data_IF_047706847869
#
_entry.id   IF_047706847869
#
_cell.length_a   1.000
_cell.length_b   1.000
_cell.length_c   1.000
_cell.angle_alpha   90.00
_cell.angle_beta   90.00
_cell.angle_gamma   90.00
#
_symmetry.space_group_name_H-M   'P 1'
#
loop_
_entity.id
_entity.type
_entity.pdbx_description
1 polymer ?
#
# COMPACT_ATOMS: atom_id res chain seq x y z
N UNK A 1 55.16 20.54 41.88
CA UNK A 1 55.00 20.54 40.37
C UNK A 1 54.33 19.41 40.01
N UNK A 2 53.21 19.54 40.19
CA UNK A 2 52.38 17.95 39.73
C UNK A 2 51.63 17.85 38.47
N UNK A 3 52.20 17.44 37.26
CA UNK A 3 51.57 17.23 36.08
C UNK A 3 50.69 15.98 35.91
N UNK A 4 49.26 16.52 35.67
CA UNK A 4 48.07 15.45 35.52
C UNK A 4 48.21 14.84 33.88
N UNK A 5 48.19 13.90 33.64
CA UNK A 5 48.06 13.56 31.85
C UNK A 5 46.76 12.90 32.48
N UNK A 6 46.01 13.78 31.40
CA UNK A 6 44.12 13.32 31.21
C UNK A 6 44.48 12.18 29.77
N UNK A 7 44.25 11.08 29.90
CA UNK A 7 44.15 9.58 29.28
C UNK A 7 42.82 10.42 28.25
N UNK A 8 42.04 10.80 27.01
CA UNK A 8 41.19 10.87 26.51
C UNK A 8 41.33 9.47 25.40
N UNK A 9 40.34 8.77 26.06
CA UNK A 9 39.80 7.16 25.71
C UNK A 9 38.84 8.35 24.40
N UNK A 10 39.28 8.08 23.33
CA UNK A 10 38.33 8.16 22.00
C UNK A 10 37.46 6.89 21.59
N UNK A 11 36.50 6.77 21.91
CA UNK A 11 35.34 5.56 21.58
C UNK A 11 35.13 5.39 20.25
N UNK A 12 36.22 4.66 19.27
CA UNK A 12 35.53 4.68 18.05
C UNK A 12 34.28 4.30 17.89
N UNK A 13 33.00 4.39 17.47
CA UNK A 13 31.86 3.88 17.10
C UNK A 13 32.03 3.06 15.80
N UNK A 14 32.36 1.77 16.03
CA UNK A 14 32.21 1.34 14.67
C UNK A 14 30.81 0.81 14.20
N UNK A 15 30.59 1.57 13.30
CA UNK A 15 29.30 1.95 12.47
C UNK A 15 29.02 0.53 11.66
N UNK A 16 28.38 -0.68 12.84
CA UNK A 16 28.20 -2.01 11.56
C UNK A 16 27.05 -1.79 10.58
N UNK A 17 27.49 -1.19 9.29
CA UNK A 17 27.37 -1.27 7.76
C UNK A 17 26.83 -2.72 7.75
N UNK A 18 25.44 -3.58 7.68
CA UNK A 18 24.91 -4.54 7.12
C UNK A 18 25.11 -4.84 6.15
N UNK A 19 25.68 -5.99 5.44
CA UNK A 19 26.20 -6.13 3.55
C UNK A 19 24.89 -5.47 3.42
N UNK A 20 25.05 -5.25 1.92
CA UNK A 20 24.15 -5.21 0.99
C UNK A 20 23.36 -6.53 0.92
N UNK A 21 21.92 -6.34 0.77
CA UNK A 21 21.18 -7.99 0.41
C UNK A 21 21.51 -8.22 -1.20
N UNK A 22 21.65 -9.31 -1.35
CA UNK A 22 22.34 -10.21 -2.70
C UNK A 22 20.99 -10.81 -3.08
N UNK A 23 20.92 -10.42 -4.50
CA UNK A 23 20.18 -11.87 -5.14
C UNK A 23 20.76 -13.27 -5.12
N UNK A 24 20.04 -13.93 -4.52
CA UNK A 24 20.51 -15.57 -5.05
C UNK A 24 20.52 -16.11 -6.73
N UNK A 25 20.25 -15.09 -7.32
CA UNK A 25 19.76 -14.55 -8.99
C UNK A 25 21.05 -14.13 -9.32
N UNK A 26 21.86 -14.06 -9.99
CA UNK A 26 23.06 -13.68 -10.44
C UNK A 26 22.94 -12.54 -11.37
N UNK A 27 21.54 -12.73 -12.40
CA UNK A 27 20.93 -11.75 -13.05
C UNK A 27 20.53 -10.57 -12.58
N UNK A 28 20.02 -10.59 -10.93
CA UNK A 28 19.45 -9.31 -10.66
C UNK A 28 20.21 -8.85 -9.78
N UNK A 29 20.27 -7.49 -9.84
CA UNK A 29 20.87 -6.55 -9.60
C UNK A 29 20.39 -6.12 -8.42
N UNK A 30 20.68 -6.07 -6.92
CA UNK A 30 20.24 -5.11 -6.12
C UNK A 30 20.70 -3.81 -5.94
N UNK A 31 20.44 -2.47 -5.82
CA UNK A 31 20.70 -1.38 -5.32
C UNK A 31 20.28 -0.57 -4.61
N UNK A 32 20.87 0.46 -3.71
CA UNK A 32 19.76 1.60 -3.09
C UNK A 32 19.62 2.41 -3.87
N UNK A 33 18.34 2.10 -3.74
CA UNK A 33 17.57 3.26 -4.45
C UNK A 33 17.47 4.75 -3.56
N UNK A 34 16.60 4.68 -2.11
CA UNK A 34 16.84 5.92 -1.32
C UNK A 34 16.65 5.15 0.26
N UNK A 35 16.92 6.22 0.74
CA UNK A 35 17.25 5.68 2.33
C UNK A 35 17.07 7.18 3.34
N UNK A 36 16.99 6.56 4.31
CA UNK A 36 16.44 7.88 5.45
C UNK A 36 17.62 8.84 5.18
N UNK A 37 17.37 10.05 5.40
CA UNK A 37 16.25 11.00 5.46
C UNK A 37 15.55 11.09 4.65
N UNK A 38 15.58 10.96 3.47
CA UNK A 38 14.94 10.98 2.22
C UNK A 38 13.65 9.94 1.95
N UNK A 39 13.39 9.19 2.88
CA UNK A 39 11.83 8.46 3.04
C UNK A 39 12.46 7.97 4.78
N UNK A 40 11.09 7.63 5.44
CA UNK A 40 10.87 6.84 6.19
C UNK A 40 9.50 5.95 6.47
N UNK A 41 9.57 5.00 7.46
CA UNK A 41 8.47 4.18 7.57
C UNK A 41 7.54 3.95 6.18
N UNK A 42 8.41 3.15 4.65
CA UNK A 42 7.43 3.12 3.57
C UNK A 42 6.87 1.91 3.87
N UNK A 43 5.12 2.13 3.46
CA UNK A 43 4.39 1.32 3.94
C UNK A 43 3.50 0.85 2.55
N UNK A 44 3.31 1.22 1.17
CA UNK A 44 3.21 0.92 0.13
C UNK A 44 4.21 1.37 -1.13
N UNK A 45 4.03 0.77 -2.54
CA UNK A 45 5.19 1.31 -3.43
C UNK A 45 4.61 0.42 -4.75
N UNK A 46 4.27 1.66 -5.68
CA UNK A 46 4.28 1.47 -6.70
C UNK A 46 5.11 1.98 -8.04
N UNK A 47 5.39 1.49 -9.29
CA UNK A 47 6.27 2.19 -10.25
C UNK A 47 5.35 2.37 -11.27
N UNK A 48 5.38 3.66 -11.80
CA UNK A 48 4.06 4.02 -12.81
C UNK A 48 4.69 3.92 -14.62
N UNK A 49 4.15 4.39 -15.76
CA UNK A 49 3.93 3.67 -17.03
C UNK A 49 5.66 4.90 -17.11
N UNK A 50 5.87 5.79 -16.90
CA UNK A 50 6.84 7.06 -16.83
C UNK A 50 8.09 6.45 -15.95
N UNK A 51 8.24 4.86 -15.51
CA UNK A 51 9.15 4.84 -14.42
C UNK A 51 9.11 5.50 -13.31
N UNK A 52 8.31 6.54 -13.02
CA UNK A 52 8.29 6.88 -11.81
C UNK A 52 7.94 6.05 -10.02
N UNK A 53 8.36 6.01 -9.16
CA UNK A 53 8.51 4.99 -8.28
C UNK A 53 7.71 6.17 -7.22
N UNK A 54 6.91 5.22 -6.87
CA UNK A 54 5.62 6.37 -5.63
C UNK A 54 5.76 5.14 -4.26
N UNK A 55 6.38 5.70 -3.57
CA UNK A 55 5.94 5.08 -2.01
C UNK A 55 4.92 6.32 -1.12
N UNK A 56 4.29 5.13 -0.12
CA UNK A 56 3.70 5.79 1.44
C UNK A 56 5.19 6.42 2.33
N UNK A 57 4.97 7.13 2.52
CA UNK A 57 5.57 7.68 3.93
C UNK A 57 4.77 7.60 5.19
N UNK A 58 4.79 6.79 5.60
CA UNK A 58 3.50 6.46 6.87
C UNK A 58 4.60 7.11 8.42
N UNK A 59 3.06 8.07 8.81
CA UNK A 59 3.58 8.82 10.04
C UNK A 59 2.71 8.79 11.03
N UNK A 60 1.21 8.09 10.37
CA UNK A 60 0.36 7.79 11.49
C UNK A 60 0.00 6.25 12.03
N UNK A 61 0.98 5.39 11.90
CA UNK A 61 1.01 4.10 12.28
C UNK A 61 1.70 3.58 13.73
N UNK A 62 0.61 3.43 14.70
CA UNK A 62 0.83 3.56 15.98
C UNK A 62 1.70 4.49 16.86
N UNK A 63 1.54 6.11 15.79
CA UNK A 63 1.61 7.71 16.09
C UNK A 63 2.57 7.81 17.90
N UNK A 64 3.42 7.40 18.23
CA UNK A 64 4.16 7.90 20.02
C UNK A 64 3.83 9.34 20.23
N UNK A 65 3.27 9.42 21.34
CA UNK A 65 2.61 11.12 21.21
C UNK A 65 3.79 12.19 21.34
N UNK A 66 5.30 11.79 21.38
CA UNK A 66 6.42 12.66 21.08
C UNK A 66 7.00 12.35 19.69
N UNK A 67 6.39 11.70 18.96
CA UNK A 67 7.08 11.30 17.25
C UNK A 67 7.02 12.65 16.86
N UNK A 68 8.31 12.84 15.98
CA UNK A 68 8.43 14.69 15.21
C UNK A 68 8.26 13.95 13.53
N UNK A 69 7.34 14.14 13.19
CA UNK A 69 6.86 14.02 12.11
C UNK A 69 5.75 14.92 11.63
N UNK A 70 5.43 14.66 10.31
CA UNK A 70 4.11 15.47 9.83
C UNK A 70 2.85 14.67 10.49
N UNK A 71 1.86 15.56 10.68
CA UNK A 71 0.48 14.61 11.48
C UNK A 71 -0.19 13.60 10.68
N UNK A 72 0.15 13.58 9.10
CA UNK A 72 -0.57 13.05 7.69
C UNK A 72 0.35 12.21 7.24
N UNK A 73 0.11 10.85 6.63
CA UNK A 73 1.02 10.13 5.73
C UNK A 73 0.91 11.17 4.22
N UNK A 74 1.94 10.78 3.54
CA UNK A 74 1.96 10.94 2.46
C UNK A 74 2.63 10.24 1.31
N UNK A 75 2.40 10.75 -0.06
CA UNK A 75 2.66 9.54 -1.26
C UNK A 75 4.13 10.92 -1.42
N UNK A 76 5.45 9.64 -1.78
CA UNK A 76 6.42 10.27 -2.28
C UNK A 76 6.51 10.05 -3.40
N UNK A 77 6.99 10.94 -4.29
CA UNK A 77 7.17 10.86 -5.79
C UNK A 77 8.42 10.67 -6.02
N UNK A 78 9.56 9.86 -6.44
CA UNK A 78 10.86 9.49 -6.83
C UNK A 78 11.33 9.45 -8.79
N UNK A 79 12.15 10.23 -8.80
CA UNK A 79 12.80 9.90 -10.46
C UNK A 79 13.89 9.73 -10.32
N UNK A 80 14.70 9.06 -11.32
CA UNK A 80 15.78 8.52 -11.72
C UNK A 80 16.18 9.52 -12.70
N UNK A 81 17.29 10.44 -12.82
CA UNK A 81 18.21 11.20 -13.78
C UNK A 81 19.08 10.50 -14.46
N UNK A 82 19.43 10.95 -15.72
CA UNK A 82 20.41 10.08 -16.53
C UNK A 82 21.43 10.11 -15.83
N UNK A 83 22.15 10.17 -14.75
CA UNK A 83 23.40 9.85 -13.94
C UNK A 83 23.01 9.24 -13.08
N UNK A 84 21.85 8.35 -12.91
CA UNK A 84 21.34 6.92 -11.65
C UNK A 84 20.85 7.94 -10.50
N UNK A 85 20.71 9.60 -10.26
CA UNK A 85 20.36 10.37 -8.91
C UNK A 85 19.26 9.96 -8.86
N UNK A 86 18.38 9.65 -7.56
CA UNK A 86 17.21 10.34 -7.37
C UNK A 86 16.62 11.17 -6.76
N UNK A 87 15.68 12.00 -7.35
CA UNK A 87 14.96 13.22 -7.23
C UNK A 87 13.46 13.13 -6.12
N UNK A 88 13.15 13.78 -5.19
CA UNK A 88 11.97 13.01 -4.60
C UNK A 88 11.26 14.30 -4.54
N UNK A 89 9.83 14.50 -4.63
CA UNK A 89 8.85 15.52 -4.52
C UNK A 89 7.77 15.10 -3.39
N UNK A 90 6.90 15.68 -2.73
CA UNK A 90 5.91 15.27 -2.32
C UNK A 90 4.27 14.86 -3.18
N UNK A 91 4.16 14.48 -4.26
CA UNK A 91 2.99 13.86 -4.89
C UNK A 91 1.87 14.46 -4.11
N UNK A 92 1.69 13.51 -2.88
CA UNK A 92 0.18 13.24 -2.35
C UNK A 92 0.40 13.94 -1.10
N UNK A 93 -0.45 14.47 -0.18
CA UNK A 93 0.27 14.45 1.09
C UNK A 93 -1.46 14.39 2.05
N UNK A 94 -1.88 14.44 3.14
CA UNK A 94 -3.28 14.40 3.82
C UNK A 94 -3.74 12.72 4.41
N UNK A 95 -3.07 12.19 3.89
CA UNK A 95 -3.49 10.41 4.19
C UNK A 95 -3.73 10.36 5.85
N UNK A 96 -4.68 9.41 5.73
CA UNK A 96 -4.67 8.23 6.99
C UNK A 96 -4.23 7.53 7.12
N UNK A 97 -3.65 6.72 8.12
CA UNK A 97 -3.00 5.12 7.82
C UNK A 97 -3.18 4.71 6.74
N UNK A 98 -2.29 5.24 6.00
CA UNK A 98 -1.73 5.24 4.40
C UNK A 98 -1.28 2.65 4.39
N UNK A 99 -2.55 2.49 3.50
CA UNK A 99 -1.94 0.82 3.35
C UNK A 99 -1.16 0.75 2.27
N UNK A 100 -1.44 1.04 1.09
CA UNK A 100 -1.31 0.74 -0.15
C UNK A 100 -1.51 2.00 -1.43
N UNK A 101 -0.38 1.71 -2.39
CA UNK A 101 -0.64 2.51 -3.66
C UNK A 101 0.06 0.95 -4.86
N UNK A 102 -1.29 2.18 -6.03
CA UNK A 102 -0.98 0.82 -7.38
C UNK A 102 -1.02 2.39 -8.04
N UNK A 103 -0.17 2.25 -9.38
CA UNK A 103 -0.67 3.25 -10.79
C UNK A 103 -1.38 2.46 -11.35
N UNK A 104 -2.70 3.48 -11.94
CA UNK A 104 -3.37 3.29 -12.86
C UNK A 104 -2.85 3.91 -14.37
N UNK A 105 -4.19 4.04 -15.09
CA UNK A 105 -3.50 4.64 -16.36
C UNK A 105 -4.03 6.37 -16.39
N UNK A 106 -3.77 6.77 -17.76
CA UNK A 106 -4.07 8.33 -17.30
C UNK A 106 -3.77 9.56 -16.45
N UNK A 107 -2.95 8.82 -15.88
CA UNK A 107 -1.64 9.65 -14.73
C UNK A 107 -2.71 9.36 -13.38
N UNK A 108 -3.74 8.67 -13.26
CA UNK A 108 -4.01 8.36 -11.60
C UNK A 108 -3.42 7.59 -11.20
N UNK A 109 -3.48 7.91 -9.87
CA UNK A 109 -2.74 6.81 -8.69
C UNK A 109 -3.94 6.43 -7.99
N UNK A 110 -4.02 5.19 -7.58
CA UNK A 110 -4.62 4.79 -6.51
C UNK A 110 -4.36 4.74 -4.96
N UNK A 111 -4.90 5.03 -4.15
CA UNK A 111 -4.04 4.98 -2.38
C UNK A 111 -5.50 4.30 -2.12
N UNK A 112 -4.69 3.57 -1.12
CA UNK A 112 -5.75 2.93 -0.02
C UNK A 112 -5.36 3.69 1.46
N UNK A 113 -6.00 4.38 1.80
CA UNK A 113 -6.02 4.39 3.45
C UNK A 113 -6.81 3.53 4.12
N UNK A 114 -6.81 3.03 5.41
CA UNK A 114 -7.55 2.18 6.08
C UNK A 114 -9.54 2.21 5.59
N UNK A 115 -10.02 3.19 5.57
CA UNK A 115 -11.58 3.42 5.58
C UNK A 115 -11.70 4.07 4.15
N UNK A 116 -10.71 4.24 3.33
CA UNK A 116 -11.24 4.36 1.62
C UNK A 116 -10.21 4.10 0.82
N UNK A 117 -10.74 3.78 -0.28
CA UNK A 117 -9.41 3.84 -1.21
C UNK A 117 -9.97 5.03 -2.53
N UNK A 118 -9.11 5.84 -2.32
CA UNK A 118 -9.13 7.14 -3.57
C UNK A 118 -8.38 6.94 -4.51
N UNK A 119 -8.49 7.82 -5.49
CA UNK A 119 -7.39 8.12 -6.68
C UNK A 119 -7.51 9.49 -7.11
N UNK A 120 -6.00 9.61 -7.27
CA UNK A 120 -5.31 11.26 -7.45
C UNK A 120 -4.45 11.04 -8.77
N UNK A 121 -4.45 12.74 -9.32
CA UNK A 121 -3.70 12.45 -10.78
C UNK A 121 -3.46 14.08 -10.69
N UNK A 122 -1.92 14.36 -10.90
CA UNK A 122 -1.10 15.33 -11.31
C UNK A 122 -2.00 15.89 -12.94
N UNK A 123 -2.59 17.23 -12.65
CA UNK A 123 -3.34 17.27 -14.05
C UNK A 123 -2.69 18.59 -14.52
N UNK A 124 -1.58 19.14 -14.10
CA UNK A 124 -0.83 20.20 -15.27
C UNK A 124 0.98 20.08 -15.08
N UNK A 125 0.72 18.92 -14.70
CA UNK A 125 2.51 17.95 -14.68
C UNK A 125 3.51 18.83 -13.67
N UNK A 126 3.39 19.29 -12.64
CA UNK A 126 4.01 20.28 -11.88
C UNK A 126 4.67 19.09 -10.73
N UNK A 127 4.07 18.01 -11.30
CA UNK A 127 4.83 16.78 -10.01
C UNK A 127 4.01 16.58 -8.64
N UNK A 128 2.73 17.29 -8.73
CA UNK A 128 1.77 17.04 -7.36
C UNK A 128 0.38 16.65 -7.90
N UNK A 129 -0.37 15.91 -6.94
CA UNK A 129 -1.41 15.54 -7.60
C UNK A 129 -2.59 16.45 -6.82
N UNK A 130 -3.28 17.84 -7.98
CA UNK A 130 -4.44 18.46 -7.79
C UNK A 130 -5.67 17.73 -7.62
N UNK A 131 -6.46 16.93 -8.76
CA UNK A 131 -7.46 16.27 -8.67
C UNK A 131 -7.52 14.69 -7.59
N UNK A 132 -8.84 15.27 -6.89
CA UNK A 132 -8.75 13.91 -6.57
C UNK A 132 -10.34 13.37 -6.30
N UNK A 133 -10.68 11.96 -6.16
CA UNK A 133 -11.80 11.26 -6.36
C UNK A 133 -11.86 9.97 -4.86
N UNK A 134 -12.89 9.98 -4.33
CA UNK A 134 -12.93 8.86 -3.79
C UNK A 134 -13.96 8.03 -4.71
N UNK A 135 -12.94 6.06 -4.40
CA UNK A 135 -13.60 5.38 -5.30
C UNK A 135 -14.51 4.21 -4.73
N UNK A 136 -13.92 4.17 -3.15
CA UNK A 136 -14.46 3.36 -2.17
C UNK A 136 -14.47 4.10 -0.76
N UNK A 137 -15.29 4.16 -0.12
CA UNK A 137 -15.37 4.53 1.30
C UNK A 137 -15.79 3.24 2.29
N UNK A 138 -15.45 3.29 3.21
CA UNK A 138 -15.71 2.33 4.51
C UNK A 138 -16.44 3.21 5.79
N UNK A 139 -17.31 2.46 6.38
CA UNK A 139 -18.08 3.28 7.25
C UNK A 139 -17.96 1.73 8.53
N UNK A 140 -17.39 2.08 9.44
CA UNK A 140 -16.36 1.33 10.65
C UNK A 140 -16.17 1.95 12.06
N UNK A 141 -16.80 1.34 12.94
CA UNK A 141 -15.98 1.37 14.13
C UNK A 141 -14.76 0.75 14.36
N UNK A 142 -13.66 -0.08 13.58
CA UNK A 142 -12.62 -0.73 13.74
C UNK A 142 -11.61 0.89 13.57
N UNK A 143 -10.63 0.80 14.45
CA UNK A 143 -9.50 2.03 14.19
C UNK A 143 -7.74 1.35 13.98
N UNK A 144 -7.57 -0.19 13.93
CA UNK A 144 -6.30 -0.89 13.67
C UNK A 144 -5.75 -0.40 12.64
N UNK A 145 -4.43 0.49 12.74
CA UNK A 145 -4.03 1.09 11.35
C UNK A 145 -3.44 -0.15 10.23
N UNK A 146 -3.80 -1.50 10.65
CA UNK A 146 -3.00 -2.61 9.92
C UNK A 146 -4.18 -3.51 9.24
N UNK A 147 -5.52 -3.59 9.32
CA UNK A 147 -6.19 -4.79 8.99
C UNK A 147 -7.72 -3.45 8.27
N UNK A 148 -7.11 -2.82 7.36
CA UNK A 148 -8.43 -2.13 6.61
C UNK A 148 -8.03 -2.67 5.08
N UNK A 149 -8.63 -0.80 4.30
CA UNK A 149 -8.60 -1.46 3.10
C UNK A 149 -7.14 -1.62 2.36
N UNK A 150 -6.75 -2.63 1.76
CA UNK A 150 -5.46 -2.73 1.05
C UNK A 150 -4.91 -3.42 -0.16
N UNK A 151 -3.82 -4.08 -0.73
CA UNK A 151 -4.26 -5.51 -1.61
C UNK A 151 -4.53 -4.95 -2.85
N UNK A 152 -4.01 -3.93 -3.34
CA UNK A 152 -4.67 -2.71 -4.92
C UNK A 152 -3.95 -3.44 -5.93
N UNK A 153 -4.69 -4.15 -6.80
CA UNK A 153 -4.30 -4.60 -8.32
C UNK A 153 -5.09 -4.60 -9.46
N UNK A 154 -4.57 -4.38 -10.41
CA UNK A 154 -5.86 -4.63 -11.81
C UNK A 154 -6.19 -5.60 -12.27
N UNK A 155 -7.55 -5.95 -12.95
CA UNK A 155 -7.97 -6.99 -13.05
C UNK A 155 -8.81 -6.88 -14.41
N UNK A 156 -8.61 -7.67 -15.85
CA UNK A 156 -9.15 -7.34 -16.67
C UNK A 156 -10.63 -7.15 -16.64
N UNK A 157 -11.15 -5.83 -17.27
CA UNK A 157 -12.54 -6.15 -17.40
C UNK A 157 -13.62 -7.09 -17.04
N UNK A 158 -14.77 -6.65 -16.52
CA UNK A 158 -15.39 -8.20 -16.41
C UNK A 158 -16.78 -7.78 -17.01
N UNK A 159 -16.68 -6.25 -17.73
CA UNK A 159 -17.65 -5.67 -18.64
C UNK A 159 -17.42 -5.94 -20.18
N UNK A 160 -15.73 -5.86 -20.40
CA UNK A 160 -15.01 -6.11 -21.61
C UNK A 160 -14.20 -6.71 -21.29
N UNK A 161 -13.74 -8.20 -21.36
CA UNK A 161 -12.37 -8.45 -21.48
C UNK A 161 -11.68 -8.38 -22.18
N UNK A 162 -11.56 -7.33 -22.56
CA UNK A 162 -10.32 -7.09 -23.68
C UNK A 162 -9.43 -5.81 -23.00
N UNK A 163 -10.95 -5.27 -22.46
CA UNK A 163 -10.11 -4.25 -21.40
C UNK A 163 -9.47 -5.03 -20.16
N UNK A 164 -7.85 -4.99 -20.23
CA UNK A 164 -6.95 -5.48 -19.31
C UNK A 164 -5.88 -4.16 -18.71
N UNK A 165 -5.31 -5.67 -17.51
CA UNK A 165 -4.34 -4.52 -16.58
C UNK A 165 -5.25 -2.99 -15.89
N UNK A 166 -4.53 -2.04 -15.75
CA UNK A 166 -4.52 -0.69 -15.31
C UNK A 166 -6.05 -0.05 -15.87
N UNK A 167 -6.19 -0.55 -17.07
CA UNK A 167 -7.98 -0.09 -17.64
C UNK A 167 -8.75 -0.39 -17.09
N UNK A 168 -8.38 -1.98 -16.46
CA UNK A 168 -9.79 -2.80 -16.51
C UNK A 168 -10.34 -2.39 -15.14
N UNK A 169 -10.75 -3.60 -14.49
CA UNK A 169 -11.30 -3.12 -12.71
C UNK A 169 -10.45 -3.50 -11.37
N UNK A 170 -10.65 -2.63 -10.71
CA UNK A 170 -9.49 -2.39 -9.53
C UNK A 170 -10.06 -3.36 -8.34
N UNK A 171 -9.16 -4.75 -8.20
CA UNK A 171 -9.43 -5.55 -7.17
C UNK A 171 -8.87 -5.14 -5.74
N UNK A 172 -9.62 -5.55 -4.74
CA UNK A 172 -8.92 -4.66 -3.17
C UNK A 172 -9.09 -6.06 -1.98
N UNK A 173 -8.46 -6.03 -1.26
CA UNK A 173 -8.69 -6.56 -0.18
C UNK A 173 -9.30 -5.54 1.38
N UNK A 174 -9.57 -6.24 2.12
CA UNK A 174 -10.50 -5.75 3.31
C UNK A 174 -9.58 -6.99 4.53
N UNK A 175 -9.24 -6.25 4.99
CA UNK A 175 -8.99 -7.59 6.48
C UNK A 175 -9.66 -7.64 7.12
N UNK A 176 -9.84 -8.22 8.44
CA UNK A 176 -11.01 -8.90 9.32
C UNK A 176 -11.39 -7.68 10.16
N UNK A 177 -10.89 -6.29 10.39
CA UNK A 177 -11.07 -5.36 10.66
C UNK A 177 -11.76 -5.33 12.24
N UNK A 178 -10.65 -6.33 12.77
CA UNK A 178 -10.90 -6.62 14.61
C UNK A 178 -11.86 -7.22 14.29
N UNK A 179 -12.73 -7.64 13.71
CA UNK A 179 -14.29 -8.55 13.87
C UNK A 179 -15.31 -7.39 14.12
N UNK A 180 -15.08 -5.82 14.13
CA UNK A 180 -16.04 -4.94 13.70
C UNK A 180 -16.61 -5.36 12.33
N UNK A 181 -18.61 -4.73 12.49
CA UNK A 181 -18.77 -4.42 11.52
C UNK A 181 -18.72 -3.35 10.52
N UNK A 182 -19.09 -3.71 9.24
CA UNK A 182 -18.35 -2.32 8.26
C UNK A 182 -19.06 -2.04 7.16
N UNK A 183 -19.64 -1.19 6.86
CA UNK A 183 -19.97 -1.07 5.18
C UNK A 183 -19.52 -0.12 4.54
N UNK A 184 -19.14 -1.26 3.27
CA UNK A 184 -18.68 -0.51 1.70
C UNK A 184 -19.45 0.21 1.20
N UNK A 185 -19.23 1.30 0.11
CA UNK A 185 -19.97 1.59 -0.30
C UNK A 185 -19.17 2.32 -1.55
N UNK A 186 -20.03 1.55 -3.03
CA UNK A 186 -19.17 2.13 -4.70
C UNK A 186 -20.12 3.76 -4.67
N UNK A 187 -19.33 4.37 -5.61
CA UNK A 187 -19.59 5.48 -6.00
C UNK A 187 -21.38 5.43 -6.39
N UNK A 188 -21.48 4.51 -7.47
CA UNK A 188 -22.92 4.36 -8.19
C UNK A 188 -23.99 3.55 -7.08
N UNK A 189 -23.59 3.76 -5.56
CA UNK A 189 -24.51 4.04 -4.68
C UNK A 189 -24.55 2.07 -4.26
N UNK A 190 -24.11 1.22 -4.82
CA UNK A 190 -23.73 -0.03 -4.07
C UNK A 190 -23.34 0.40 -3.36
N UNK A 191 -23.91 -1.06 -1.87
CA UNK A 191 -23.64 -1.02 -0.81
C UNK A 191 -23.26 -2.42 -0.12
N UNK A 192 -21.97 -3.15 0.26
CA UNK A 192 -21.65 -4.24 0.79
C UNK A 192 -21.14 -4.21 2.68
N UNK A 193 -22.26 -5.28 3.13
CA UNK A 193 -22.19 -5.10 4.68
C UNK A 193 -21.91 -6.26 5.34
N UNK A 194 -20.77 -6.40 5.92
CA UNK A 194 -19.84 -6.94 6.78
C UNK A 194 -20.68 -6.99 8.17
N UNK A 195 -20.70 -8.42 8.32
CA UNK A 195 -21.42 -8.43 9.88
C UNK A 195 -20.08 -8.53 10.69
N UNK A 196 -20.56 -8.39 12.45
CA UNK A 196 -19.43 -8.29 12.95
C UNK A 196 -18.88 -9.92 13.12
N UNK A 197 -17.84 -9.88 13.48
CA UNK A 197 -16.81 -10.98 12.94
C UNK A 197 -16.85 -12.27 11.78
N UNK A 198 -17.36 -11.14 10.64
CA UNK A 198 -17.48 -12.21 9.53
C UNK A 198 -16.29 -12.36 8.79
N UNK A 199 -15.29 -11.62 9.44
CA UNK A 199 -13.54 -11.63 8.75
C UNK A 199 -13.24 -10.96 7.84
N UNK A 200 -12.29 -11.14 7.02
CA UNK A 200 -11.70 -9.77 5.70
C UNK A 200 -12.07 -10.30 4.01
N UNK A 201 -11.48 -9.74 3.15
CA UNK A 201 -12.45 -10.01 2.24
C UNK A 201 -11.45 -9.36 0.62
N UNK A 202 -11.91 -10.11 -0.34
CA UNK A 202 -11.08 -9.32 -1.54
C UNK A 202 -12.74 -9.00 -2.48
N UNK A 203 -12.50 -7.70 -2.95
CA UNK A 203 -13.44 -7.22 -3.70
C UNK A 203 -12.54 -6.65 -4.71
N UNK A 204 -13.96 -6.28 -5.66
CA UNK A 204 -13.69 -5.82 -7.15
C UNK A 204 -14.99 -4.85 -7.26
N UNK A 205 -14.51 -3.63 -7.97
CA UNK A 205 -15.03 -2.39 -8.80
C UNK A 205 -14.61 -1.92 -10.15
N UNK A 206 -15.16 -0.83 -10.47
CA UNK A 206 -14.56 -0.24 -11.74
C UNK A 206 -13.38 0.46 -11.47
N UNK A 207 -12.60 1.35 -11.89
CA UNK A 207 -11.30 2.12 -12.06
C UNK A 207 -12.33 3.35 -11.41
N UNK A 208 -13.38 3.40 -11.56
CA UNK A 208 -13.82 4.61 -11.02
C UNK A 208 -15.36 4.14 -9.76
N UNK A 209 -14.97 3.14 -9.31
CA UNK A 209 -15.70 2.82 -8.13
C UNK A 209 -16.85 1.91 -8.12
N UNK A 210 -17.28 2.27 -9.30
CA UNK A 210 -18.87 1.66 -9.66
C UNK A 210 -18.85 0.23 -9.58
N UNK A 211 -20.31 -0.22 -9.58
CA UNK A 211 -20.04 -2.52 -9.71
C UNK A 211 -19.41 -2.90 -8.40
N UNK A 212 -19.56 -1.80 -7.42
CA UNK A 212 -18.77 -2.35 -6.29
C UNK A 212 -19.45 -4.10 -6.09
N UNK A 213 -18.49 -5.13 -5.83
CA UNK A 213 -18.42 -6.24 -5.18
C UNK A 213 -17.75 -7.35 -4.88
N UNK A 214 -18.23 -7.81 -4.19
CA UNK A 214 -17.16 -9.47 -3.04
C UNK A 214 -16.69 -10.95 -3.67
N UNK A 215 -15.68 -10.57 -4.17
CA UNK A 215 -15.34 -11.70 -4.68
C UNK A 215 -15.25 -12.86 -3.46
N UNK A 216 -14.68 -13.31 -2.77
CA UNK A 216 -14.45 -13.84 -1.50
C UNK A 216 -14.39 -13.24 -0.14
N UNK A 217 -14.25 -14.63 0.51
CA UNK A 217 -14.64 -13.84 2.32
C UNK A 217 -13.26 -15.15 2.85
N UNK A 218 -13.01 -14.80 4.09
CA UNK A 218 -12.70 -15.80 5.38
C UNK A 218 -11.14 -15.63 5.53
N UNK A 219 -10.84 -14.31 5.45
CA UNK A 219 -9.23 -13.46 5.04
C UNK A 219 -9.20 -13.03 6.47
N UNK A 220 -7.83 -12.94 6.83
CA UNK A 220 -7.25 -11.95 8.65
C UNK A 220 -6.86 -10.86 7.86
N UNK A 221 -6.09 -10.84 7.01
CA UNK A 221 -5.59 -9.27 5.98
C UNK A 221 -4.59 -9.66 4.64
N UNK A 222 -5.93 -9.38 3.43
CA UNK A 222 -5.45 -10.02 2.32
C UNK A 222 -4.67 -8.49 1.99
N UNK A 223 -3.48 -8.22 2.61
CA UNK A 223 -2.89 -7.43 2.45
C UNK A 223 -2.08 -7.02 0.92
N UNK A 224 -1.64 -8.03 -0.06
CA UNK A 224 -1.61 -8.01 -1.06
C UNK A 224 -2.06 -8.89 -2.00
N UNK A 225 -2.33 -8.00 -2.60
CA UNK A 225 -2.93 -8.72 -4.70
C UNK A 225 -2.70 -8.48 -5.57
N UNK A 226 -2.35 -10.02 -6.42
CA UNK A 226 -1.92 -9.56 -7.77
C UNK A 226 -2.62 -10.30 -8.95
N UNK A 227 -3.19 -9.85 -9.97
CA UNK A 227 -3.78 -10.68 -10.90
C UNK A 227 -2.96 -10.72 -11.90
N UNK A 228 -3.37 -11.76 -12.58
CA UNK A 228 -2.55 -12.42 -13.97
C UNK A 228 -3.40 -11.95 -15.06
N UNK A 229 -2.84 -11.83 -16.06
CA UNK A 229 -3.08 -11.91 -17.09
C UNK A 229 -4.58 -12.36 -17.63
N UNK A 230 -4.67 -13.41 -17.24
CA UNK A 230 -5.99 -14.67 -17.72
C UNK A 230 -7.13 -14.26 -16.55
N UNK A 231 -7.00 -12.80 -15.47
CA UNK A 231 -7.75 -12.85 -14.20
C UNK A 231 -7.36 -13.75 -13.24
N UNK A 232 -6.71 -14.38 -12.92
CA UNK A 232 -6.54 -15.25 -11.68
C UNK A 232 -6.26 -14.02 -11.01
N UNK A 233 -6.50 -14.28 -9.80
CA UNK A 233 -6.54 -13.67 -7.98
C UNK A 233 -5.70 -14.34 -7.30
N UNK A 234 -4.31 -13.49 -7.10
CA UNK A 234 -3.72 -14.19 -5.72
C UNK A 234 -3.97 -13.50 -4.96
N UNK A 235 -3.90 -13.96 -3.53
CA UNK A 235 -3.46 -12.95 -2.41
C UNK A 235 -2.71 -13.85 -1.42
N UNK A 236 -1.95 -12.53 -0.88
CA UNK A 236 -1.04 -12.87 0.22
C UNK A 236 -1.72 -12.67 1.40
N UNK A 237 -2.40 -13.80 2.52
CA UNK A 237 -2.71 -13.78 3.59
C UNK A 237 -2.36 -13.94 4.38
N UNK A 238 -2.45 -12.79 5.84
CA UNK A 238 -1.11 -12.70 7.02
C UNK A 238 -2.18 -13.31 8.26
N UNK A 239 -1.56 -13.81 9.27
CA UNK A 239 -2.05 -14.57 10.29
C UNK A 239 -1.97 -13.39 11.40
N UNK A 240 -2.79 -13.63 12.56
CA UNK A 240 -2.95 -13.26 13.81
C UNK A 240 -1.43 -13.38 14.00
N UNK A 241 -0.80 -12.41 15.20
CA UNK A 241 0.07 -12.46 15.67
C UNK A 241 1.37 -13.40 15.56
N UNK A 242 1.89 -12.89 14.47
CA UNK A 242 3.00 -13.84 13.16
C UNK A 242 3.08 -15.35 13.79
N UNK A 243 2.10 -16.23 14.06
CA UNK A 243 2.18 -17.32 13.47
C UNK A 243 1.57 -18.08 12.79
N UNK A 244 2.68 -18.54 11.69
CA UNK A 244 2.34 -18.71 10.30
C UNK A 244 1.42 -20.00 10.73
N UNK A 245 0.62 -20.18 9.45
CA UNK A 245 1.52 -20.12 7.84
C UNK A 245 0.47 -18.83 7.17
N UNK A 246 1.58 -17.88 6.95
CA UNK A 246 0.79 -16.59 5.95
C UNK A 246 0.45 -17.42 4.71
N UNK A 247 -0.45 -17.26 3.97
CA UNK A 247 -1.23 -17.79 3.19
C UNK A 247 -1.06 -17.09 1.82
N UNK A 248 -0.24 -18.18 0.95
CA UNK A 248 -0.83 -17.39 -0.53
C UNK A 248 -1.81 -18.21 -1.24
N UNK A 249 -3.01 -17.75 -1.77
CA UNK A 249 -4.45 -18.14 -1.97
C UNK A 249 -4.43 -17.97 -3.39
N UNK A 250 -4.61 -18.76 -3.96
CA UNK A 250 -5.90 -18.53 -5.38
C UNK A 250 -7.53 -18.45 -5.15
N UNK A 251 -7.27 -16.67 -5.24
CA UNK A 251 -8.62 -16.39 -4.94
C UNK A 251 -9.99 -16.69 -5.91
N UNK A 252 -10.92 -17.68 -5.81
CA UNK A 252 -11.76 -17.85 -6.78
C UNK A 252 -13.02 -17.13 -6.07
N UNK A 253 -14.16 -17.16 -7.16
CA UNK A 253 -14.96 -16.39 -6.88
C UNK A 253 -16.49 -17.07 -5.99
N UNK A 254 -16.60 -16.44 -4.93
CA UNK A 254 -17.48 -17.11 -3.60
C UNK A 254 -16.67 -18.38 -2.98
N UNK A 255 -14.97 -18.25 -2.55
CA UNK A 255 -14.53 -18.43 -1.85
C UNK A 255 -14.62 -18.40 -0.56
N UNK A 256 -14.26 -19.56 0.38
CA UNK A 256 -14.67 -19.36 1.88
C UNK A 256 -13.15 -19.57 2.25
N UNK A 257 -12.09 -19.16 2.79
CA UNK A 257 -10.75 -19.64 3.30
C UNK A 257 -11.11 -19.58 4.68
N UNK A 258 -12.13 -19.73 5.47
CA UNK A 258 -12.03 -19.88 7.05
C UNK A 258 -10.72 -19.21 7.85
N UNK A 259 -10.90 -18.15 7.95
CA UNK A 259 -10.63 -17.13 9.22
C UNK A 259 -11.55 -17.03 10.28
#
# INVERSE_FOLDING_TARGET
>A
MTVRFIFLVTALTTSIFAAVPKSPDPRIIVELFAEAPQIVTPTGLAVDPNGRVLVIESHTHFRPKDYKGPDRDRVLMFTINSKGKTNRTIFHDGLNMGMDVTAGMNGWIYLAERNRILRVRDTDDDGKADKYEDVIVMETNGTYPHNGLSGLSFAPSEIDRRIIDAKGDLIFGLGENLGHAYTLFGRDGVKIEGAAGIGGGVFRCTIDGKKLKQIARGFWNPFGTCVDKWGRIFAVDNNPGGRPPCRLLHVVPKGDYGY
#
